data_IF_864350899508
#
_entry.id   IF_864350899508
#
_cell.length_a   1.000
_cell.length_b   1.000
_cell.length_c   1.000
_cell.angle_alpha   90.00
_cell.angle_beta   90.00
_cell.angle_gamma   90.00
#
_symmetry.space_group_name_H-M   'P 1'
#
loop_
_entity.id
_entity.type
_entity.pdbx_description
1 polymer ?
#
# COMPACT_ATOMS: atom_id res chain seq x y z
N UNK A 1 7.77 40.11 10.00
CA UNK A 1 6.74 38.63 9.15
C UNK A 1 5.78 38.92 9.33
N UNK A 2 4.91 40.02 9.06
CA UNK A 2 3.51 40.05 9.96
C UNK A 2 2.59 38.90 8.85
N UNK A 3 1.96 38.20 9.65
CA UNK A 3 0.51 37.13 9.37
C UNK A 3 -0.54 38.20 8.43
N UNK A 4 -0.44 37.76 7.16
CA UNK A 4 -1.72 38.11 6.35
C UNK A 4 -2.45 37.06 5.96
N UNK A 5 -3.26 36.45 6.78
CA UNK A 5 -4.72 35.51 6.55
C UNK A 5 -6.04 36.81 6.79
N UNK A 6 -5.82 37.43 5.42
CA UNK A 6 -7.13 38.62 5.78
C UNK A 6 -8.37 37.97 6.48
N UNK A 7 -8.87 38.64 7.61
CA UNK A 7 -10.04 38.23 8.36
C UNK A 7 -11.35 38.10 7.26
N UNK A 8 -11.11 38.70 6.12
CA UNK A 8 -12.53 38.03 5.10
C UNK A 8 -12.19 36.78 4.64
N UNK A 9 -11.24 36.34 4.34
CA UNK A 9 -11.23 34.70 3.72
C UNK A 9 -11.42 33.56 4.87
N UNK A 10 -11.33 34.03 6.14
CA UNK A 10 -11.77 32.95 7.56
C UNK A 10 -13.01 33.20 7.51
N UNK A 11 -13.88 34.44 7.28
CA UNK A 11 -14.77 34.94 7.35
C UNK A 11 -16.05 33.83 6.49
N UNK A 12 -15.39 34.06 4.85
CA UNK A 12 -16.12 33.40 3.87
C UNK A 12 -15.96 31.90 3.94
N UNK A 13 -14.77 30.88 4.33
CA UNK A 13 -14.70 29.63 5.10
C UNK A 13 -15.61 28.99 5.99
N UNK A 14 -15.59 30.03 6.84
CA UNK A 14 -16.66 29.69 8.44
C UNK A 14 -17.98 29.93 7.89
N UNK A 15 -18.40 30.28 6.87
CA UNK A 15 -19.81 31.04 6.23
C UNK A 15 -19.70 29.60 5.18
N UNK A 16 -19.13 29.24 4.49
CA UNK A 16 -18.92 28.12 3.51
C UNK A 16 -19.57 27.24 4.17
N UNK A 17 -18.46 26.79 5.16
CA UNK A 17 -18.42 25.29 6.09
C UNK A 17 -19.55 25.14 7.09
N UNK A 18 -19.93 26.40 7.58
CA UNK A 18 -21.82 26.60 8.54
C UNK A 18 -23.07 26.56 7.47
N UNK A 19 -22.80 26.45 6.25
CA UNK A 19 -23.73 26.39 5.53
C UNK A 19 -23.97 25.11 4.88
N UNK A 20 -22.82 23.87 4.96
CA UNK A 20 -22.81 22.34 4.88
C UNK A 20 -23.51 21.89 6.06
N UNK A 21 -23.34 22.28 6.94
CA UNK A 21 -23.57 20.93 8.47
C UNK A 21 -25.14 21.02 8.55
N UNK A 22 -26.07 21.72 7.78
CA UNK A 22 -27.27 21.36 8.19
C UNK A 22 -27.60 20.19 6.70
N UNK A 23 -27.08 20.47 5.98
CA UNK A 23 -27.02 18.95 4.80
C UNK A 23 -26.56 17.83 4.76
N UNK A 24 -25.45 18.21 5.82
CA UNK A 24 -24.80 16.91 6.37
C UNK A 24 -25.50 16.19 7.58
N UNK A 25 -25.83 17.23 8.48
CA UNK A 25 -27.21 16.94 9.25
C UNK A 25 -28.32 15.98 8.83
N UNK A 26 -29.13 16.84 7.86
CA UNK A 26 -30.30 16.38 7.09
C UNK A 26 -29.85 14.74 6.56
N UNK A 27 -28.59 14.66 6.09
CA UNK A 27 -28.61 13.21 5.42
C UNK A 27 -28.18 12.52 6.41
N UNK A 28 -27.76 12.98 7.99
CA UNK A 28 -27.55 11.80 8.75
C UNK A 28 -28.74 11.10 9.39
N UNK A 29 -29.84 12.00 9.41
CA UNK A 29 -31.13 12.23 9.72
C UNK A 29 -32.22 11.00 8.91
N UNK A 30 -31.51 11.40 7.37
CA UNK A 30 -32.48 10.32 6.75
C UNK A 30 -32.13 8.71 6.63
N UNK A 31 -30.83 8.72 7.26
CA UNK A 31 -30.12 6.97 7.54
C UNK A 31 -30.72 6.50 9.13
N UNK A 32 -31.25 6.91 9.54
CA UNK A 32 -31.50 6.28 10.69
C UNK A 32 -31.87 4.53 10.02
N UNK A 33 -31.47 3.62 10.74
CA UNK A 33 -31.63 2.47 10.20
C UNK A 33 -32.94 1.94 11.18
N UNK A 34 -34.70 2.02 10.31
CA UNK A 34 -35.12 1.16 11.22
C UNK A 34 -35.12 -0.14 11.40
N UNK A 35 -34.81 -0.58 12.97
CA UNK A 35 -34.72 -2.05 12.93
C UNK A 35 -35.73 -2.70 12.71
N UNK A 36 -35.92 -3.46 11.58
CA UNK A 36 -37.35 -4.14 11.66
C UNK A 36 -37.26 -5.93 11.93
N UNK A 37 -37.88 -5.76 13.27
CA UNK A 37 -37.93 -7.49 14.10
C UNK A 37 -39.02 -8.59 12.86
N UNK A 38 -38.20 -8.84 12.47
CA UNK A 38 -38.91 -10.15 11.96
C UNK A 38 -39.35 -10.88 12.99
N UNK A 39 -40.79 -11.25 12.58
CA UNK A 39 -41.30 -12.22 14.04
C UNK A 39 -41.74 -14.02 13.19
N UNK A 40 -41.21 -14.60 14.26
CA UNK A 40 -40.70 -15.96 13.84
C UNK A 40 -42.62 -16.88 13.08
N UNK A 41 -41.38 -17.45 12.31
CA UNK A 41 -42.09 -18.44 11.99
C UNK A 41 -42.84 -19.66 12.61
N UNK A 42 -43.87 -20.13 13.00
CA UNK A 42 -44.02 -21.16 13.61
C UNK A 42 -44.34 -22.52 12.51
N UNK A 43 -43.96 -23.21 12.92
CA UNK A 43 -43.71 -25.21 12.62
C UNK A 43 -43.56 -25.42 11.31
N UNK A 44 -42.37 -25.52 11.13
CA UNK A 44 -42.02 -26.56 9.93
C UNK A 44 -41.75 -28.06 10.95
N UNK A 45 -43.07 -29.11 10.30
CA UNK A 45 -43.01 -30.61 10.67
C UNK A 45 -42.01 -31.26 10.34
N UNK A 46 -41.55 -32.23 11.65
CA UNK A 46 -40.52 -33.15 11.43
C UNK A 46 -40.43 -33.57 10.26
N UNK A 47 -39.45 -33.99 9.41
CA UNK A 47 -39.39 -34.27 8.49
C UNK A 47 -38.48 -35.86 8.58
N UNK A 48 -38.42 -37.30 8.26
CA UNK A 48 -37.33 -37.74 9.02
C UNK A 48 -36.75 -37.86 8.61
N UNK A 49 -35.43 -37.34 8.84
CA UNK A 49 -33.98 -37.51 9.03
C UNK A 49 -33.28 -38.79 8.98
N UNK A 50 -33.28 -38.90 7.59
CA UNK A 50 -32.75 -40.26 7.99
C UNK A 50 -30.73 -40.16 7.93
N UNK A 51 -30.79 -40.76 8.70
CA UNK A 51 -29.22 -40.72 9.66
C UNK A 51 -27.76 -40.31 9.02
N UNK A 52 -28.20 -39.42 8.46
CA UNK A 52 -26.42 -37.99 8.02
C UNK A 52 -25.90 -38.14 9.10
N UNK A 53 -24.66 -39.12 9.81
CA UNK A 53 -23.94 -38.95 10.45
C UNK A 53 -23.60 -37.31 10.98
N UNK A 54 -23.71 -37.26 12.35
CA UNK A 54 -22.70 -35.75 12.66
C UNK A 54 -21.52 -35.49 11.95
N UNK A 55 -20.55 -36.51 11.80
CA UNK A 55 -19.17 -36.41 10.96
C UNK A 55 -19.70 -35.63 9.66
N UNK A 56 -20.64 -36.60 8.94
CA UNK A 56 -20.76 -36.04 7.16
C UNK A 56 -21.21 -34.92 7.37
N UNK A 57 -21.54 -34.20 8.26
CA UNK A 57 -22.14 -32.85 8.12
C UNK A 57 -21.90 -32.03 8.84
N UNK A 58 -20.45 -32.19 9.78
CA UNK A 58 -19.60 -31.74 9.85
C UNK A 58 -18.19 -31.29 8.83
N UNK A 59 -17.64 -32.64 8.35
CA UNK A 59 -17.09 -32.35 7.05
C UNK A 59 -17.50 -31.54 5.84
N UNK A 60 -18.76 -31.73 5.54
CA UNK A 60 -19.34 -30.81 4.45
C UNK A 60 -19.32 -29.47 4.48
N UNK A 61 -20.22 -29.11 5.72
CA UNK A 61 -19.50 -27.82 6.43
C UNK A 61 -17.84 -27.17 6.12
N UNK A 62 -17.17 -28.05 6.78
CA UNK A 62 -15.57 -27.94 6.91
C UNK A 62 -15.43 -27.22 5.56
N UNK A 63 -16.31 -28.27 4.36
CA UNK A 63 -15.46 -27.93 3.04
C UNK A 63 -16.12 -26.65 2.38
N UNK A 64 -17.32 -26.85 2.62
CA UNK A 64 -18.05 -24.90 2.32
C UNK A 64 -17.30 -23.96 3.20
N UNK A 65 -17.14 -23.66 4.27
CA UNK A 65 -16.19 -23.08 4.58
C UNK A 65 -14.92 -22.84 4.08
N UNK A 66 -14.15 -23.81 4.00
CA UNK A 66 -12.97 -23.13 2.95
C UNK A 66 -13.01 -23.00 1.63
N UNK A 67 -14.26 -23.95 1.05
CA UNK A 67 -14.53 -23.00 -0.42
C UNK A 67 -14.89 -21.48 -0.24
N UNK A 68 -15.75 -20.95 0.89
CA UNK A 68 -16.00 -19.66 1.05
C UNK A 68 -14.32 -18.88 0.81
N UNK A 69 -13.52 -19.09 2.31
CA UNK A 69 -12.30 -18.78 2.23
C UNK A 69 -11.00 -18.91 0.91
N UNK A 70 -11.47 -19.49 0.37
CA UNK A 70 -10.87 -19.77 -1.04
C UNK A 70 -11.13 -18.78 -1.82
N UNK A 71 -12.64 -18.58 -1.73
CA UNK A 71 -13.35 -18.01 -3.50
C UNK A 71 -13.30 -16.30 -3.04
N UNK A 72 -12.59 -16.36 -1.27
CA UNK A 72 -12.95 -14.69 -0.86
C UNK A 72 -11.10 -14.35 -0.83
N UNK A 73 -10.46 -15.03 -0.94
CA UNK A 73 -8.83 -14.91 -1.27
C UNK A 73 -8.87 -14.95 -2.47
N UNK A 74 -8.93 -15.48 -3.66
CA UNK A 74 -9.01 -15.55 -5.07
C UNK A 74 -9.69 -14.16 -5.68
N UNK A 75 -11.22 -13.98 -5.35
CA UNK A 75 -11.65 -12.58 -5.30
C UNK A 75 -10.47 -11.31 -5.11
N UNK A 76 -10.19 -11.56 -3.92
CA UNK A 76 -9.16 -10.37 -3.26
C UNK A 76 -7.42 -10.32 -4.14
N UNK A 77 -7.24 -11.59 -4.49
CA UNK A 77 -5.89 -11.31 -5.32
C UNK A 77 -5.97 -10.60 -6.52
N UNK A 78 -7.80 -10.89 -7.22
CA UNK A 78 -8.14 -10.08 -8.45
C UNK A 78 -8.01 -8.46 -8.16
N UNK A 79 -8.62 -8.35 -7.51
CA UNK A 79 -8.80 -7.01 -7.00
C UNK A 79 -7.12 -6.75 -6.47
N UNK A 80 -6.37 -7.29 -6.05
CA UNK A 80 -4.85 -6.24 -5.89
C UNK A 80 -4.53 -6.39 -7.41
N UNK A 81 -4.69 -7.49 -8.28
CA UNK A 81 -4.25 -7.43 -9.59
C UNK A 81 -4.14 -6.52 -9.94
N UNK A 82 -5.58 -5.93 -10.36
CA UNK A 82 -6.40 -5.16 -10.79
C UNK A 82 -5.66 -3.36 -10.24
N UNK A 83 -5.00 -3.53 -9.14
CA UNK A 83 -4.10 -2.08 -9.11
C UNK A 83 -2.97 -2.03 -9.78
N UNK A 84 -2.75 -3.07 -10.50
CA UNK A 84 -1.63 -2.79 -11.65
C UNK A 84 -1.58 -1.92 -12.32
N UNK A 85 -2.71 -2.16 -13.12
CA UNK A 85 -3.10 -0.81 -14.12
C UNK A 85 -3.87 0.69 -13.70
N UNK A 86 -4.46 0.76 -12.32
CA UNK A 86 -4.22 1.56 -11.28
C UNK A 86 -2.89 2.68 -11.47
N UNK A 87 -1.85 1.97 -11.32
CA UNK A 87 -0.23 2.34 -10.93
C UNK A 87 -0.11 3.05 -12.00
N UNK A 88 -0.43 1.84 -13.37
CA UNK A 88 0.24 2.38 -14.58
C UNK A 88 -0.73 3.31 -15.07
N UNK A 89 -2.21 3.89 -14.96
CA UNK A 89 -2.60 5.05 -15.12
C UNK A 89 -1.96 6.19 -14.05
N UNK A 90 -1.72 5.98 -12.74
CA UNK A 90 -1.34 7.33 -11.71
C UNK A 90 0.01 7.56 -12.46
N UNK A 91 0.68 6.60 -12.54
CA UNK A 91 2.13 7.19 -13.30
C UNK A 91 2.38 7.49 -14.23
N UNK A 92 1.30 7.03 -15.47
CA UNK A 92 1.54 7.68 -16.80
C UNK A 92 0.92 9.44 -16.59
N UNK A 93 -0.19 9.61 -16.11
CA UNK A 93 -0.99 10.90 -15.91
C UNK A 93 -0.11 11.80 -15.18
N UNK A 94 0.68 11.08 -14.05
CA UNK A 94 1.91 12.43 -13.70
C UNK A 94 2.79 12.77 -14.33
N UNK A 95 3.27 11.77 -15.78
CA UNK A 95 4.79 11.46 -15.99
C UNK A 95 4.44 12.83 -17.27
N UNK A 96 5.09 12.88 -18.06
CA UNK A 96 5.11 13.36 -19.11
C UNK A 96 4.51 12.72 -20.88
N UNK A 97 3.94 12.87 -21.53
CA UNK A 97 3.16 11.85 -22.29
C UNK A 97 4.18 10.76 -23.23
N UNK A 98 5.52 11.52 -23.51
CA UNK A 98 6.37 11.04 -24.36
C UNK A 98 7.40 9.58 -23.91
N UNK A 99 6.82 9.33 -22.33
CA UNK A 99 7.34 8.17 -21.74
C UNK A 99 6.21 7.76 -21.42
N UNK A 100 4.69 7.86 -21.73
CA UNK A 100 3.78 6.86 -21.30
C UNK A 100 4.01 5.04 -21.99
N UNK A 101 4.17 5.17 -22.93
CA UNK A 101 4.61 3.49 -23.34
C UNK A 101 5.80 2.84 -22.55
N UNK A 102 6.50 3.55 -22.01
CA UNK A 102 7.67 3.42 -21.15
C UNK A 102 7.04 2.93 -19.76
N UNK A 103 6.59 3.51 -19.63
CA UNK A 103 5.63 3.35 -18.09
C UNK A 103 4.72 2.10 -17.94
N UNK A 104 3.61 2.64 -19.09
CA UNK A 104 3.02 1.16 -19.24
C UNK A 104 3.96 0.08 -19.38
N UNK A 105 5.31 -0.39 -19.84
CA UNK A 105 5.83 -1.28 -19.79
C UNK A 105 6.37 -1.82 -19.48
N UNK A 106 6.97 -0.79 -17.91
CA UNK A 106 7.55 -1.15 -16.86
C UNK A 106 6.39 -1.70 -15.66
N UNK A 107 5.55 -1.35 -15.52
CA UNK A 107 3.99 -1.74 -14.92
C UNK A 107 3.86 -3.45 -15.78
N UNK A 108 3.99 -3.68 -16.47
CA UNK A 108 3.18 -5.04 -17.54
C UNK A 108 4.83 -5.97 -16.76
N UNK A 109 5.90 -5.05 -16.80
CA UNK A 109 7.12 -6.14 -16.96
C UNK A 109 7.38 -6.68 -15.39
N UNK A 110 7.32 -5.53 -14.41
CA UNK A 110 6.67 -5.70 -13.05
C UNK A 110 6.05 -7.09 -12.07
N UNK A 111 5.00 -6.96 -13.14
CA UNK A 111 3.74 -8.28 -12.35
C UNK A 111 4.37 -9.30 -13.49
N UNK A 112 5.30 -9.39 -14.80
CA UNK A 112 5.04 -10.60 -15.35
C UNK A 112 6.62 -10.75 -14.47
N UNK A 113 7.60 -10.44 -14.65
CA UNK A 113 8.88 -10.62 -13.91
C UNK A 113 8.92 -11.24 -12.32
N UNK A 114 8.06 -10.14 -11.42
CA UNK A 114 7.78 -10.71 -10.75
C UNK A 114 7.28 -11.64 -10.04
N UNK A 115 6.02 -11.98 -10.50
CA UNK A 115 5.44 -13.32 -10.46
C UNK A 115 5.97 -14.38 -10.91
N UNK A 116 6.86 -14.24 -11.63
CA UNK A 116 7.58 -15.84 -12.23
C UNK A 116 8.83 -16.05 -10.69
N UNK A 117 9.33 -15.02 -11.01
CA UNK A 117 10.63 -15.06 -9.90
C UNK A 117 10.23 -15.16 -8.67
N UNK A 118 9.05 -14.62 -8.53
CA UNK A 118 8.66 -14.75 -6.70
C UNK A 118 8.16 -16.32 -6.29
N UNK A 119 7.27 -16.55 -7.34
CA UNK A 119 7.18 -17.85 -7.37
C UNK A 119 8.25 -19.03 -7.42
N UNK A 120 9.68 -18.90 -8.15
CA UNK A 120 10.37 -19.81 -8.65
C UNK A 120 11.55 -19.68 -7.46
N UNK A 121 11.23 -18.64 -6.18
CA UNK A 121 12.68 -17.85 -5.00
C UNK A 121 12.00 -17.25 -4.25
N UNK A 122 11.25 -16.20 -4.53
CA UNK A 122 10.73 -15.37 -3.50
C UNK A 122 9.89 -15.63 -2.65
N UNK A 123 8.85 -16.65 -2.80
CA UNK A 123 7.71 -17.41 -2.14
C UNK A 123 8.94 -18.22 -1.07
N UNK A 124 9.25 -18.90 -1.17
CA UNK A 124 10.15 -19.86 -0.16
C UNK A 124 10.97 -19.18 0.02
N UNK A 125 11.75 -18.05 0.37
CA UNK A 125 12.12 -17.09 0.78
C UNK A 125 11.34 -16.76 1.90
N UNK A 126 10.29 -15.95 2.04
CA UNK A 126 9.19 -15.20 1.87
C UNK A 126 8.02 -16.25 3.38
N UNK A 127 8.17 -17.55 2.97
CA UNK A 127 7.26 -18.36 4.00
C UNK A 127 7.72 -19.89 3.82
N UNK A 128 9.08 -20.15 3.70
CA UNK A 128 9.81 -21.13 3.71
C UNK A 128 10.47 -20.83 5.21
N UNK A 129 10.69 -22.10 6.01
CA UNK A 129 10.97 -22.54 7.09
C UNK A 129 12.60 -21.24 8.05
N UNK A 130 12.69 -20.74 8.41
CA UNK A 130 13.58 -20.19 8.92
C UNK A 130 13.76 -18.90 9.72
N UNK A 131 15.19 -18.50 10.11
CA UNK A 131 14.92 -17.57 11.38
C UNK A 131 14.69 -16.09 10.91
N UNK A 132 15.64 -15.75 10.27
CA UNK A 132 16.14 -14.83 9.51
C UNK A 132 15.34 -13.88 8.07
N UNK A 133 15.63 -15.60 7.52
CA UNK A 133 15.03 -15.72 5.87
C UNK A 133 14.73 -17.01 5.89
N UNK A 134 13.89 -16.99 4.89
CA UNK A 134 13.31 -18.57 4.66
C UNK A 134 14.18 -18.88 3.73
N UNK A 135 13.91 -20.87 3.71
CA UNK A 135 14.69 -21.03 2.86
C UNK A 135 14.03 -21.58 1.53
N UNK A 136 14.55 -21.13 0.09
CA UNK A 136 13.98 -21.20 -1.54
C UNK A 136 14.10 -22.79 -1.62
N UNK A 137 12.72 -22.49 -2.40
CA UNK A 137 12.00 -24.06 -2.56
C UNK A 137 11.69 -24.36 -3.88
N UNK A 138 12.50 -23.86 -4.86
CA UNK A 138 12.89 -23.34 -6.39
C UNK A 138 11.13 -24.37 -6.64
N UNK A 139 10.61 -23.61 -6.64
CA UNK A 139 9.04 -23.77 -7.36
C UNK A 139 8.00 -25.17 -6.57
N UNK A 140 8.58 -25.37 -5.63
CA UNK A 140 8.11 -26.49 -5.07
C UNK A 140 7.71 -25.79 -4.02
N UNK A 141 5.96 -26.17 -4.02
CA UNK A 141 4.79 -25.82 -2.96
C UNK A 141 4.85 -26.51 -1.21
N UNK A 142 5.46 -27.72 -1.83
CA UNK A 142 4.84 -29.20 -0.96
C UNK A 142 5.29 -28.76 0.93
N UNK A 143 6.28 -27.70 1.06
CA UNK A 143 6.65 -27.20 2.00
C UNK A 143 5.52 -26.21 3.20
N UNK A 144 4.50 -26.12 2.58
CA UNK A 144 3.75 -25.23 2.65
C UNK A 144 2.76 -25.70 3.60
N UNK A 145 2.17 -26.88 3.45
CA UNK A 145 1.40 -27.71 3.95
C UNK A 145 1.02 -27.82 5.60
N UNK A 146 2.01 -27.13 6.35
CA UNK A 146 2.43 -26.54 7.54
C UNK A 146 2.22 -25.63 7.88
N UNK A 147 1.96 -24.05 7.04
CA UNK A 147 1.78 -22.93 7.12
C UNK A 147 0.53 -22.45 7.11
N UNK A 148 -0.50 -22.99 5.89
CA UNK A 148 -1.31 -22.43 5.95
C UNK A 148 -2.73 -23.11 6.73
N UNK A 149 -2.51 -23.14 7.99
CA UNK A 149 -3.29 -24.07 8.91
C UNK A 149 -5.18 -24.23 8.65
N UNK A 150 -5.38 -23.09 7.55
CA UNK A 150 -6.93 -23.43 7.34
C UNK A 150 -7.58 -23.84 6.53
N UNK A 151 -6.21 -24.38 5.64
CA UNK A 151 -6.74 -25.62 4.57
C UNK A 151 -7.36 -24.88 2.99
N UNK A 152 -6.52 -23.43 3.20
CA UNK A 152 -6.39 -23.09 1.56
C UNK A 152 -5.29 -23.14 0.59
N UNK A 153 -6.09 -23.50 -0.72
CA UNK A 153 -5.18 -24.20 -1.14
C UNK A 153 -3.85 -22.97 -1.70
N UNK A 154 -2.74 -23.54 -1.52
CA UNK A 154 -1.48 -23.00 -1.99
C UNK A 154 -0.95 -22.03 -2.90
N UNK A 155 -1.65 -22.78 -4.08
CA UNK A 155 -1.59 -21.89 -5.38
C UNK A 155 -2.30 -20.42 -5.10
N UNK A 156 -3.90 -20.18 -4.12
CA UNK A 156 -4.24 -19.36 -4.07
C UNK A 156 -3.79 -18.43 -2.98
N UNK A 157 -3.01 -18.91 -2.30
CA UNK A 157 -2.04 -18.30 -1.40
C UNK A 157 -0.53 -18.13 -2.43
N UNK A 158 -0.23 -18.20 -3.24
CA UNK A 158 0.76 -17.91 -3.53
C UNK A 158 0.65 -16.71 -4.50
N UNK A 159 -0.53 -17.28 -5.08
CA UNK A 159 -1.03 -15.77 -6.35
C UNK A 159 -1.67 -14.38 -5.25
N UNK A 160 -1.98 -14.43 -4.35
CA UNK A 160 -2.31 -13.52 -3.60
C UNK A 160 -1.20 -12.89 -3.20
N UNK A 161 0.18 -13.51 -2.30
CA UNK A 161 1.16 -12.87 -2.15
C UNK A 161 1.96 -12.25 -3.47
N UNK A 162 1.77 -12.98 -4.48
CA UNK A 162 2.60 -12.24 -5.53
C UNK A 162 2.02 -11.25 -6.22
N UNK A 163 0.80 -10.94 -6.09
CA UNK A 163 0.43 -9.25 -5.86
C UNK A 163 0.61 -8.34 -5.21
N UNK A 164 1.10 -8.89 -4.17
CA UNK A 164 1.63 -7.60 -2.90
C UNK A 164 3.00 -7.83 -3.41
N UNK A 165 3.90 -8.55 -3.50
CA UNK A 165 4.95 -8.74 -4.37
C UNK A 165 5.06 -7.54 -5.60
N UNK A 166 4.39 -7.80 -6.53
CA UNK A 166 4.61 -7.06 -7.05
C UNK A 166 3.83 -5.48 -7.17
N UNK A 167 3.13 -5.58 -6.12
CA UNK A 167 2.94 -3.97 -5.87
C UNK A 167 4.08 -3.04 -5.49
N UNK A 168 5.08 -3.71 -4.42
CA UNK A 168 6.37 -3.26 -3.94
C UNK A 168 7.17 -3.00 -4.86
N UNK A 169 7.28 -3.84 -5.99
CA UNK A 169 8.26 -3.53 -7.44
C UNK A 169 7.90 -1.86 -7.91
N UNK A 170 6.46 -1.87 -8.04
CA UNK A 170 5.79 -0.92 -9.05
C UNK A 170 5.86 0.08 -8.43
N UNK A 171 5.72 0.36 -7.03
CA UNK A 171 5.77 1.77 -6.19
C UNK A 171 7.25 2.22 -6.60
N UNK A 172 8.28 1.48 -6.84
CA UNK A 172 9.72 2.21 -7.34
C UNK A 172 9.73 2.54 -8.56
N UNK A 173 8.74 2.44 -9.63
CA UNK A 173 8.90 2.56 -10.91
C UNK A 173 8.36 4.12 -11.50
N UNK A 174 7.73 4.68 -10.49
CA UNK A 174 6.89 5.88 -10.45
C UNK A 174 8.41 7.18 -10.37
N UNK A 175 9.04 6.76 -9.14
CA UNK A 175 10.10 7.69 -8.49
C UNK A 175 11.06 8.08 -9.16
N UNK A 176 11.42 6.82 -10.43
CA UNK A 176 12.41 6.81 -11.00
C UNK A 176 12.08 6.99 -12.86
N UNK A 177 11.04 7.78 -12.69
CA UNK A 177 10.12 7.99 -13.87
C UNK A 177 11.12 8.53 -14.96
N UNK A 178 10.53 8.48 -16.40
CA UNK A 178 10.79 9.55 -17.13
C UNK A 178 12.79 9.42 -17.85
N UNK A 179 13.28 8.54 -17.00
CA UNK A 179 14.89 9.31 -16.98
C UNK A 179 15.86 7.72 -16.59
N UNK A 180 15.00 6.29 -16.45
CA UNK A 180 15.30 5.52 -16.32
C UNK A 180 15.61 4.58 -17.42
N UNK A 181 16.77 3.75 -17.33
CA UNK A 181 16.62 2.69 -18.58
C UNK A 181 15.99 1.19 -18.24
N UNK A 182 15.57 1.21 -19.10
CA UNK A 182 14.60 -0.07 -19.32
C UNK A 182 15.05 -1.31 -18.28
N UNK A 183 16.36 -1.55 -19.22
CA UNK A 183 17.13 -2.76 -18.73
C UNK A 183 16.95 -2.64 -17.64
N UNK A 184 17.64 -1.62 -16.90
CA UNK A 184 18.02 -1.39 -15.67
C UNK A 184 16.87 -1.90 -14.80
N UNK A 185 15.75 -0.92 -14.81
CA UNK A 185 14.13 -1.18 -14.34
C UNK A 185 14.07 -2.98 -14.14
N UNK A 186 14.19 -3.72 -14.88
CA UNK A 186 13.89 -4.88 -14.68
C UNK A 186 15.02 -5.40 -14.15
N UNK A 187 16.26 -5.46 -14.33
CA UNK A 187 17.17 -6.21 -13.36
C UNK A 187 16.88 -5.62 -11.75
N UNK A 188 16.32 -4.31 -11.49
CA UNK A 188 15.86 -4.39 -9.88
C UNK A 188 14.79 -4.77 -9.46
N UNK A 189 14.04 -4.91 -10.97
CA UNK A 189 12.37 -5.26 -10.22
C UNK A 189 13.03 -7.21 -9.73
N UNK A 190 13.90 -7.75 -10.80
CA UNK A 190 14.41 -9.10 -10.05
C UNK A 190 14.89 -8.52 -8.90
N UNK A 191 15.66 -7.84 -8.37
CA UNK A 191 16.19 -8.25 -6.50
C UNK A 191 15.37 -7.81 -5.96
N UNK A 192 14.00 -6.94 -6.31
CA UNK A 192 13.19 -6.94 -5.20
C UNK A 192 12.10 -7.74 -4.98
N UNK A 193 12.04 -8.89 -5.80
CA UNK A 193 11.06 -9.92 -6.35
C UNK A 193 11.86 -10.85 -5.51
N UNK A 194 12.91 -10.92 -6.01
CA UNK A 194 13.86 -12.68 -5.07
C UNK A 194 14.49 -11.98 -3.82
N UNK A 195 14.49 -11.22 -3.44
CA UNK A 195 15.75 -10.34 -2.29
C UNK A 195 15.14 -9.77 -1.09
N UNK A 196 14.72 -8.09 -1.77
CA UNK A 196 14.69 -7.18 -0.72
C UNK A 196 13.09 -7.57 0.13
N UNK A 197 12.03 -7.62 -0.51
CA UNK A 197 10.62 -7.79 -0.86
C UNK A 197 10.43 -9.25 0.23
N UNK A 198 11.28 -10.40 -0.03
CA UNK A 198 10.89 -11.99 0.49
C UNK A 198 11.44 -11.83 1.99
N UNK A 199 12.79 -11.24 2.00
CA UNK A 199 13.20 -11.31 3.32
C UNK A 199 12.72 -10.13 4.23
N UNK A 200 12.35 -9.06 3.81
CA UNK A 200 11.11 -8.19 5.00
C UNK A 200 9.76 -8.84 5.23
N UNK A 201 9.47 -9.63 4.26
CA UNK A 201 7.91 -10.58 4.37
C UNK A 201 8.01 -11.77 5.50
N UNK A 202 8.88 -12.21 5.11
CA UNK A 202 9.34 -12.98 5.65
C UNK A 202 9.61 -12.84 7.54
N UNK A 203 10.38 -11.84 7.78
CA UNK A 203 10.15 -11.22 9.00
C UNK A 203 9.12 -11.19 9.91
N UNK A 204 7.88 -10.98 8.98
CA UNK A 204 6.50 -9.99 9.55
C UNK A 204 5.78 -11.26 9.20
N UNK A 205 5.34 -11.95 7.68
CA UNK A 205 4.54 -12.71 7.97
C UNK A 205 5.05 -14.07 7.65
N UNK A 206 5.95 -14.06 7.27
CA UNK A 206 6.53 -16.06 7.20
C UNK A 206 7.33 -16.32 8.52
N UNK A 207 6.61 -16.11 9.44
CA UNK A 207 7.08 -16.94 10.75
C UNK A 207 8.57 -16.00 11.38
N UNK A 208 9.07 -15.31 10.47
CA UNK A 208 10.53 -14.87 11.12
C UNK A 208 10.55 -13.88 12.28
N UNK A 209 11.61 -13.78 12.79
CA UNK A 209 11.90 -12.63 14.24
C UNK A 209 10.97 -11.59 14.07
N UNK A 210 10.67 -10.93 13.66
CA UNK A 210 9.81 -9.43 14.29
C UNK A 210 8.31 -10.02 14.78
N UNK A 211 7.90 -11.33 14.04
CA UNK A 211 6.82 -11.48 14.11
C UNK A 211 6.62 -12.68 16.01
N UNK A 212 7.68 -12.77 15.94
CA UNK A 212 7.95 -14.00 16.88
C UNK A 212 7.93 -13.11 18.54
N UNK A 213 6.91 -13.15 19.11
CA UNK A 213 6.71 -13.05 20.75
C UNK A 213 6.84 -13.61 21.80
N UNK A 214 7.39 -14.82 21.67
CA UNK A 214 7.27 -16.02 22.54
C UNK A 214 8.52 -15.37 23.61
N UNK A 215 8.74 -16.11 24.76
CA UNK A 215 9.68 -15.77 25.95
C UNK A 215 10.73 -16.23 25.39
N UNK A 216 12.11 -15.54 25.38
CA UNK A 216 12.95 -15.95 25.22
C UNK A 216 13.13 -15.80 23.39
N UNK A 217 12.41 -14.74 23.08
CA UNK A 217 12.70 -14.52 21.55
C UNK A 217 12.65 -12.84 21.81
N UNK A 218 13.31 -12.31 21.00
CA UNK A 218 14.14 -10.67 20.91
C UNK A 218 12.93 -9.69 20.84
N UNK A 219 11.61 -10.20 20.55
CA UNK A 219 10.55 -8.72 20.64
C UNK A 219 9.85 -9.61 21.90
N UNK A 220 9.78 -10.64 21.89
CA UNK A 220 8.98 -10.98 23.18
C UNK A 220 9.66 -10.37 24.58
N UNK A 221 10.92 -10.70 24.59
CA UNK A 221 11.67 -9.91 25.35
C UNK A 221 11.94 -8.63 26.43
N UNK A 222 12.22 -8.26 24.80
CA UNK A 222 12.40 -6.79 24.44
C UNK A 222 10.88 -5.55 24.67
N UNK A 223 9.73 -6.35 23.71
CA UNK A 223 8.47 -5.40 23.78
C UNK A 223 7.18 -6.07 24.15
N UNK A 224 7.06 -7.52 24.59
CA UNK A 224 6.06 -8.06 25.24
C UNK A 224 5.29 -8.79 24.19
N UNK A 225 5.43 -8.08 22.87
CA UNK A 225 4.49 -7.93 22.00
C UNK A 225 5.52 -8.49 20.43
N UNK A 226 4.72 -8.83 19.42
CA UNK A 226 5.22 -8.42 18.13
C UNK A 226 5.04 -7.57 17.26
N UNK A 227 5.55 -7.29 16.26
CA UNK A 227 5.84 -6.11 15.40
C UNK A 227 4.65 -6.82 14.88
N UNK A 228 3.42 -5.88 14.36
CA UNK A 228 2.46 -5.84 13.95
C UNK A 228 2.14 -4.96 12.15
N UNK A 229 2.02 -5.76 11.29
CA UNK A 229 1.52 -4.56 9.75
C UNK A 229 0.98 -5.99 9.31
N UNK A 230 -0.57 -5.43 9.19
CA UNK A 230 -1.85 -6.46 9.14
C UNK A 230 -1.74 -6.93 7.13
N UNK A 231 -1.41 -5.92 6.64
CA UNK A 231 -1.53 -5.84 5.10
C UNK A 231 -0.68 -5.07 4.43
N UNK A 232 0.67 -5.18 5.21
CA UNK A 232 1.83 -4.30 4.31
C UNK A 232 2.12 -2.79 4.42
N UNK A 233 1.95 -1.88 5.11
CA UNK A 233 2.23 -0.41 5.28
C UNK A 233 3.39 -0.54 4.95
N UNK A 234 4.08 -1.13 6.10
CA UNK A 234 6.02 -1.14 6.19
C UNK A 234 6.54 -2.35 5.16
N UNK A 235 5.77 -3.67 5.18
CA UNK A 235 6.19 -4.51 4.29
C UNK A 235 6.06 -4.34 3.14
N UNK A 236 5.39 -3.99 2.13
CA UNK A 236 4.96 -3.31 1.08
C UNK A 236 5.13 -2.08 0.49
N UNK A 237 4.47 -1.09 1.04
CA UNK A 237 4.45 0.32 0.62
C UNK A 237 5.70 1.20 1.21
N UNK A 238 6.41 1.27 2.67
CA UNK A 238 7.80 1.16 3.03
C UNK A 238 8.77 0.78 2.17
N UNK A 239 8.91 -0.29 2.31
CA UNK A 239 9.49 -1.33 1.21
C UNK A 239 9.93 -0.53 0.15
N UNK A 240 8.70 -0.46 -0.70
CA UNK A 240 8.78 0.34 -1.82
C UNK A 240 8.73 1.71 -2.78
N UNK A 241 8.62 2.16 -1.25
CA UNK A 241 8.85 3.82 -1.14
C UNK A 241 10.34 4.14 -0.70
N UNK A 242 10.88 3.12 0.31
CA UNK A 242 12.34 3.69 0.56
C UNK A 242 13.50 3.41 -0.54
N UNK A 243 13.09 2.23 -1.07
CA UNK A 243 13.80 1.58 -2.09
C UNK A 243 13.44 2.73 -3.04
N UNK A 244 12.42 3.44 -3.62
CA UNK A 244 12.36 4.63 -4.52
C UNK A 244 12.79 6.32 -3.87
N UNK A 245 13.02 6.12 -2.89
CA UNK A 245 13.85 7.59 -2.32
C UNK A 245 14.80 6.99 -2.43
N UNK A 246 15.85 6.16 -2.84
CA UNK A 246 17.19 5.98 -2.60
C UNK A 246 17.70 6.03 -4.41
N UNK A 247 16.74 5.11 -5.07
CA UNK A 247 16.91 4.68 -6.18
C UNK A 247 16.76 6.62 -7.00
N UNK A 248 15.68 7.11 -6.76
CA UNK A 248 15.71 8.55 -7.16
C UNK A 248 16.81 9.22 -6.63
N UNK A 249 17.21 9.46 -5.73
CA UNK A 249 18.54 9.99 -5.15
C UNK A 249 19.29 9.48 -6.38
N UNK A 250 19.95 8.31 -6.46
CA UNK A 250 21.06 8.17 -6.74
C UNK A 250 21.17 8.30 -8.59
N UNK A 251 19.82 8.35 -9.43
CA UNK A 251 19.40 8.35 -10.10
C UNK A 251 19.63 9.84 -10.66
N UNK A 252 19.31 11.02 -9.90
CA UNK A 252 19.33 11.83 -10.20
C UNK A 252 18.17 12.86 -10.51
N UNK A 253 18.03 14.65 -10.63
CA UNK A 253 16.58 14.90 -11.09
C UNK A 253 16.80 14.70 -12.55
N UNK A 254 15.28 14.81 -13.05
CA UNK A 254 14.91 15.07 -14.53
C UNK A 254 15.42 16.52 -14.96
N UNK A 255 15.96 16.31 -15.99
CA UNK A 255 16.68 17.26 -16.99
C UNK A 255 15.18 18.75 -16.92
N UNK A 256 15.87 19.20 -16.10
CA UNK A 256 15.02 21.05 -16.38
C UNK A 256 14.30 20.94 -14.73
N UNK A 257 14.39 19.95 -14.46
CA UNK A 257 13.74 19.75 -12.98
C UNK A 257 14.43 21.09 -11.93
N UNK A 258 15.63 21.41 -12.04
CA UNK A 258 16.13 22.80 -11.02
C UNK A 258 16.51 23.85 -11.63
N UNK A 259 16.59 24.72 -11.48
CA UNK A 259 16.58 26.17 -11.68
C UNK A 259 17.78 26.03 -11.28
N UNK A 260 19.09 27.53 -12.07
CA UNK A 260 20.75 27.17 -11.85
C UNK A 260 20.96 27.77 -10.56
N UNK A 261 20.17 28.63 -9.36
CA UNK A 261 20.11 28.77 -8.17
C UNK A 261 19.35 27.43 -7.34
N UNK A 262 19.12 26.36 -7.70
CA UNK A 262 18.40 25.28 -7.12
C UNK A 262 16.98 25.30 -6.72
N UNK A 263 16.49 25.66 -7.25
CA UNK A 263 15.20 26.19 -6.69
C UNK A 263 14.08 24.79 -8.00
N UNK A 264 13.43 24.14 -7.41
CA UNK A 264 12.61 23.12 -8.23
C UNK A 264 11.58 23.93 -8.71
N UNK A 265 11.61 23.53 -10.23
CA UNK A 265 10.53 23.57 -11.08
C UNK A 265 9.58 22.47 -11.08
N UNK A 266 8.06 23.31 -11.67
CA UNK A 266 7.03 22.20 -11.82
C UNK A 266 7.30 21.58 -13.13
N UNK A 267 7.39 20.16 -12.87
CA UNK A 267 7.41 19.41 -14.72
C UNK A 267 5.86 18.84 -14.25
N UNK A 268 4.71 19.08 -15.20
CA UNK A 268 3.43 19.20 -14.71
C UNK A 268 3.18 17.70 -15.61
N UNK A 269 2.10 16.77 -14.87
CA UNK A 269 1.91 15.21 -15.62
C UNK A 269 0.86 15.77 -16.99
N UNK A 270 1.06 14.70 -18.03
CA UNK A 270 0.30 15.33 -19.34
C UNK A 270 -1.19 14.71 -19.19
N UNK A 271 -2.08 13.95 -18.38
CA UNK A 271 -3.10 13.78 -18.18
C UNK A 271 -3.71 13.55 -16.76
N UNK A 272 -3.97 14.16 -15.65
CA UNK A 272 -5.09 14.31 -14.87
C UNK A 272 -5.55 13.40 -14.68
N UNK A 273 -6.88 13.06 -15.42
CA UNK A 273 -7.99 12.28 -16.05
C UNK A 273 -7.52 11.07 -15.79
N UNK A 274 -6.37 10.35 -16.31
CA UNK A 274 -5.97 9.34 -16.44
C UNK A 274 -5.06 8.89 -14.99
N UNK A 275 -4.32 9.90 -13.89
CA UNK A 275 -4.16 9.81 -13.19
C UNK A 275 -5.39 9.73 -12.06
N UNK A 276 -6.35 10.43 -12.01
CA UNK A 276 -7.51 10.19 -11.48
C UNK A 276 -8.50 8.53 -11.56
N UNK A 277 -8.16 8.58 -12.37
CA UNK A 277 -8.73 7.16 -12.62
C UNK A 277 -8.29 5.98 -12.76
N UNK A 278 -6.79 6.14 -12.55
CA UNK A 278 -5.71 5.69 -11.33
C UNK A 278 -6.39 5.20 -10.11
N UNK A 279 -6.11 6.39 -9.40
CA UNK A 279 -6.14 6.36 -7.96
C UNK A 279 -7.94 6.01 -8.02
N UNK A 280 -8.73 5.76 -8.46
CA UNK A 280 -10.11 5.03 -8.05
C UNK A 280 -9.90 3.51 -7.86
N UNK A 281 -9.30 2.96 -9.36
CA UNK A 281 -8.70 1.72 -9.79
C UNK A 281 -8.18 1.22 -8.67
N UNK A 282 -6.92 2.22 -7.81
CA UNK A 282 -6.43 1.85 -6.63
C UNK A 282 -7.32 1.85 -5.47
N UNK A 283 -7.89 2.36 -5.42
CA UNK A 283 -8.83 2.99 -4.22
C UNK A 283 -9.84 1.24 -4.37
N UNK A 284 -9.97 1.00 -5.18
CA UNK A 284 -11.12 0.06 -5.84
C UNK A 284 -10.04 -1.50 -5.16
N UNK A 285 -9.02 -1.55 -5.73
CA UNK A 285 -8.22 -2.75 -5.38
C UNK A 285 -7.46 -2.50 -3.77
N UNK A 286 -8.18 -1.78 -3.28
CA UNK A 286 -7.19 -1.66 -1.97
C UNK A 286 -8.50 -2.57 -0.61
N UNK A 287 -9.50 -2.79 -1.45
CA UNK A 287 -10.93 -3.43 -0.79
C UNK A 287 -10.50 -4.91 -1.16
N UNK A 288 -9.60 -5.41 -2.02
CA UNK A 288 -8.65 -6.40 -2.20
C UNK A 288 -7.57 -6.53 -1.04
N UNK A 289 -6.80 -5.36 -1.02
CA UNK A 289 -5.50 -5.92 -0.51
C UNK A 289 -5.43 -5.58 1.40
N UNK A 290 -6.86 -4.98 2.26
CA UNK A 290 -6.59 -4.90 3.24
C UNK A 290 -8.01 -5.79 4.33
N UNK A 291 -9.04 -6.09 2.86
CA UNK A 291 -9.95 -6.98 3.77
C UNK A 291 -9.58 -8.19 3.24
N UNK A 292 -8.93 -7.98 2.04
CA UNK A 292 -8.35 -9.93 1.57
C UNK A 292 -7.36 -10.37 2.60
N UNK A 293 -6.80 -9.42 2.99
CA UNK A 293 -5.36 -9.95 4.24
C UNK A 293 -6.07 -10.53 5.67
N UNK A 294 -7.67 -10.78 6.00
CA UNK A 294 -8.00 -11.58 6.67
C UNK A 294 -8.41 -13.08 6.41
N UNK A 295 -8.14 -13.31 4.49
CA UNK A 295 -8.04 -14.74 4.53
C UNK A 295 -8.97 -15.35 4.64
N UNK A 296 -10.10 -14.97 5.33
CA UNK A 296 -11.05 -16.12 5.58
C UNK A 296 -12.47 -14.72 5.59
N UNK A 297 -13.70 -16.09 5.27
CA UNK A 297 -15.06 -14.98 5.27
C UNK A 297 -15.72 -15.83 5.50
N UNK A 298 -15.89 -17.42 6.22
CA UNK A 298 -16.63 -18.03 6.31
C UNK A 298 -17.70 -18.14 7.80
N UNK A 299 -16.23 -17.69 8.96
CA UNK A 299 -17.11 -17.44 10.14
C UNK A 299 -17.47 -16.22 10.33
N UNK A 300 -17.75 -16.31 11.51
CA UNK A 300 -18.55 -15.05 11.51
C UNK A 300 -17.80 -13.86 12.22
N UNK A 301 -16.89 -14.18 13.04
CA UNK A 301 -15.58 -13.59 13.18
C UNK A 301 -15.03 -12.93 12.02
N UNK A 302 -14.95 -13.55 11.01
CA UNK A 302 -14.45 -13.47 9.74
C UNK A 302 -14.91 -11.73 8.83
N UNK A 303 -16.22 -12.19 8.81
CA UNK A 303 -17.22 -11.66 7.93
C UNK A 303 -17.22 -9.74 9.07
N UNK A 304 -17.48 -9.72 10.31
CA UNK A 304 -17.26 -8.84 10.82
C UNK A 304 -16.08 -8.06 11.07
N UNK A 305 -14.46 -8.92 11.17
CA UNK A 305 -13.34 -8.46 10.58
C UNK A 305 -13.20 -7.93 9.21
N UNK A 306 -13.56 -8.12 8.37
CA UNK A 306 -13.67 -8.09 6.74
C UNK A 306 -14.32 -6.89 6.60
N UNK A 307 -15.92 -6.63 7.16
CA UNK A 307 -16.77 -5.49 7.40
C UNK A 307 -16.11 -4.40 7.95
N UNK A 308 -15.23 -4.26 8.99
CA UNK A 308 -14.51 -3.66 9.73
C UNK A 308 -13.69 -2.84 8.84
N UNK A 309 -12.71 -3.74 8.38
CA UNK A 309 -11.59 -3.05 7.66
C UNK A 309 -11.97 -2.79 6.17
N UNK A 310 -12.82 -3.08 5.47
CA UNK A 310 -13.63 -2.31 4.32
C UNK A 310 -13.98 -0.50 5.09
N UNK A 311 -14.83 -0.31 5.86
CA UNK A 311 -14.83 0.51 7.07
C UNK A 311 -14.05 1.72 7.40
N UNK A 312 -12.56 0.92 7.78
CA UNK A 312 -11.69 1.37 8.30
C UNK A 312 -10.93 2.02 6.86
N UNK A 313 -10.83 0.79 5.94
CA UNK A 313 -9.70 1.56 4.85
C UNK A 313 -10.76 2.88 4.27
N UNK A 314 -11.72 2.51 4.07
CA UNK A 314 -12.10 3.61 3.41
C UNK A 314 -12.68 5.09 4.22
N UNK A 315 -12.75 5.15 5.45
CA UNK A 315 -12.59 6.03 6.06
C UNK A 315 -11.48 6.63 5.86
N UNK A 316 -10.01 6.06 6.43
CA UNK A 316 -9.15 6.62 5.69
C UNK A 316 -8.66 7.15 5.05
N UNK A 317 -8.94 6.46 3.40
CA UNK A 317 -9.09 7.18 1.93
C UNK A 317 -9.58 8.54 2.25
N UNK A 318 -10.58 8.48 2.53
CA UNK A 318 -11.59 9.59 2.40
C UNK A 318 -11.26 10.97 3.52
N UNK A 319 -10.73 10.83 4.50
CA UNK A 319 -9.96 11.98 5.29
C UNK A 319 -8.15 12.18 4.81
N UNK A 320 -8.09 11.18 4.74
CA UNK A 320 -6.28 11.80 3.57
C UNK A 320 -6.76 12.65 2.72
N UNK A 321 -7.72 12.31 1.43
CA UNK A 321 -7.82 12.88 0.66
C UNK A 321 -8.28 14.66 1.15
N UNK A 322 -9.42 14.75 1.97
CA UNK A 322 -10.00 15.79 2.41
C UNK A 322 -8.73 16.53 3.04
N UNK A 323 -8.27 16.10 3.88
CA UNK A 323 -7.31 16.80 4.44
C UNK A 323 -6.19 17.73 3.40
N UNK A 324 -5.55 16.77 2.83
CA UNK A 324 -4.67 17.42 1.52
C UNK A 324 -5.28 17.95 0.15
N UNK A 325 -6.83 18.05 0.47
CA UNK A 325 -7.56 19.03 -0.26
C UNK A 325 -7.41 20.44 0.27
N UNK A 326 -8.03 20.27 1.79
CA UNK A 326 -7.80 21.48 2.99
C UNK A 326 -6.62 22.18 2.52
N UNK A 327 -5.60 21.69 2.99
CA UNK A 327 -4.04 22.06 3.47
C UNK A 327 -3.55 22.63 2.02
N UNK A 328 -3.89 22.32 0.92
CA UNK A 328 -3.25 22.90 -0.40
C UNK A 328 -4.34 23.64 -0.78
N UNK A 329 -5.45 24.02 0.09
CA UNK A 329 -6.19 25.15 -0.60
C UNK A 329 -6.05 26.28 0.13
N UNK A 330 -5.66 26.00 1.72
CA UNK A 330 -5.13 26.94 2.77
C UNK A 330 -3.75 27.48 2.34
N UNK A 331 -2.98 26.41 1.57
CA UNK A 331 -1.26 26.81 1.60
C UNK A 331 -1.53 27.89 0.09
N UNK A 332 -1.86 27.43 -0.91
CA UNK A 332 -1.66 27.65 -2.12
C UNK A 332 -2.49 28.45 -2.46
N UNK A 333 -4.04 28.75 -1.91
CA UNK A 333 -5.31 29.45 -2.48
C UNK A 333 -6.23 29.19 -3.14
N UNK A 334 -5.84 27.47 -3.60
CA UNK A 334 -6.83 26.33 -4.51
C UNK A 334 -6.21 25.08 -4.35
N UNK A 335 -7.25 24.48 -3.95
CA UNK A 335 -6.84 23.18 -3.79
C UNK A 335 -6.56 22.54 -4.86
N UNK A 336 -5.26 21.29 -4.85
CA UNK A 336 -4.84 20.96 -5.66
C UNK A 336 -5.58 19.74 -6.51
N UNK A 337 -5.70 18.88 -7.30
CA UNK A 337 -6.35 17.82 -7.97
C UNK A 337 -5.13 16.71 -7.00
N UNK A 338 -3.92 17.25 -7.93
CA UNK A 338 -2.61 15.96 -7.80
C UNK A 338 -2.27 15.96 -6.36
N UNK A 339 -2.04 16.61 -5.21
CA UNK A 339 -1.98 16.78 -3.69
C UNK A 339 -3.11 15.87 -3.34
N UNK A 340 -4.66 16.49 -3.82
CA UNK A 340 -5.53 15.25 -3.09
C UNK A 340 -5.38 13.78 -3.81
N UNK A 341 -5.44 13.80 -4.73
CA UNK A 341 -5.41 11.91 -5.50
C UNK A 341 -3.93 11.11 -4.73
N UNK A 342 -3.16 12.19 -4.35
CA UNK A 342 -1.48 11.37 -3.62
C UNK A 342 -2.40 11.40 -1.93
N UNK A 343 -3.24 11.97 -1.43
CA UNK A 343 -3.58 12.15 0.02
C UNK A 343 -4.47 11.49 0.49
N UNK A 344 -5.61 10.59 -1.03
CA UNK A 344 -5.83 9.51 -1.15
C UNK A 344 -5.08 8.16 -0.84
N UNK A 345 -4.05 8.13 -1.48
CA UNK A 345 -2.96 6.89 -1.56
C UNK A 345 -2.44 7.09 0.12
N UNK A 346 -1.95 8.23 0.24
CA UNK A 346 -1.59 8.62 1.40
C UNK A 346 -2.03 7.96 2.79
N UNK A 347 -4.06 7.94 3.13
CA UNK A 347 -4.71 7.60 3.61
C UNK A 347 -4.81 5.90 3.48
N UNK A 348 -4.99 5.39 2.70
CA UNK A 348 -4.80 4.13 2.24
C UNK A 348 -3.76 3.21 2.64
N UNK A 349 -2.68 3.83 2.43
CA UNK A 349 -1.12 3.45 2.74
C UNK A 349 -1.10 3.54 4.55
N UNK A 350 -1.86 4.64 4.56
CA UNK A 350 -1.27 4.53 6.13
C UNK A 350 -1.93 3.98 7.29
N UNK A 351 -3.28 3.34 6.82
CA UNK A 351 -4.07 2.62 7.53
C UNK A 351 -3.68 1.21 7.40
N UNK A 352 -2.90 0.64 6.74
CA UNK A 352 -2.93 -0.66 5.65
C UNK A 352 -2.47 -1.32 6.89
N UNK A 353 -1.70 -0.97 7.91
CA UNK A 353 -1.03 -1.73 8.62
C UNK A 353 -1.55 -2.22 9.97
N UNK A 354 -3.06 -1.41 10.43
CA UNK A 354 -3.58 -1.72 11.35
C UNK A 354 -4.77 -1.27 11.07
N UNK A 355 -5.40 -1.62 9.52
CA UNK A 355 -7.06 -1.82 9.19
C UNK A 355 -7.73 -2.48 10.40
N UNK A 356 -7.00 -3.39 10.85
CA UNK A 356 -8.19 -4.46 11.80
C UNK A 356 -8.03 -3.83 13.51
N UNK A 357 -6.76 -2.94 13.82
CA UNK A 357 -6.82 -3.11 14.79
C UNK A 357 -7.59 -1.76 15.37
N UNK A 358 -7.45 -0.42 14.38
CA UNK A 358 -7.88 0.72 14.88
C UNK A 358 -9.54 0.78 14.71
N UNK A 359 -10.08 1.89 15.76
CA UNK A 359 -12.02 2.10 15.56
C UNK A 359 -11.69 2.95 14.16
N UNK A 360 -13.26 2.96 13.71
CA UNK A 360 -13.36 3.66 12.37
C UNK A 360 -12.76 5.36 12.72
N UNK A 361 -12.89 5.64 13.97
CA UNK A 361 -12.37 6.99 14.37
C UNK A 361 -10.70 6.60 14.47
N UNK A 362 -9.60 6.05 14.85
CA UNK A 362 -8.78 5.62 14.51
C UNK A 362 -8.05 6.10 13.21
N UNK A 363 -8.84 5.18 12.40
CA UNK A 363 -8.42 5.12 10.79
C UNK A 363 -8.51 6.23 10.33
N UNK A 364 -9.77 7.15 10.54
CA UNK A 364 -10.06 8.68 10.25
C UNK A 364 -9.12 9.53 10.35
N UNK A 365 -8.36 9.67 11.86
CA UNK A 365 -7.09 10.37 12.10
C UNK A 365 -6.06 9.62 11.48
N UNK A 366 -5.52 8.07 11.47
CA UNK A 366 -4.71 8.11 10.48
C UNK A 366 -4.52 8.69 8.91
N UNK A 367 -5.88 8.37 8.12
CA UNK A 367 -6.02 8.92 7.13
C UNK A 367 -5.70 10.80 7.41
N UNK A 368 -6.09 11.34 8.20
CA UNK A 368 -5.58 12.97 7.77
C UNK A 368 -4.39 13.25 8.37
N UNK A 369 -4.23 12.58 9.03
CA UNK A 369 -2.90 12.95 9.20
C UNK A 369 -1.51 12.10 8.27
N UNK A 370 -1.32 11.39 7.57
CA UNK A 370 -0.78 10.63 6.85
C UNK A 370 -0.91 12.13 4.79
N UNK A 371 -2.27 12.37 4.82
CA UNK A 371 -3.00 13.07 3.87
C UNK A 371 -1.93 14.38 4.39
N UNK A 372 -1.76 14.92 5.47
CA UNK A 372 -1.56 16.40 5.48
C UNK A 372 -0.07 15.79 5.67
N UNK A 373 0.82 15.12 6.13
CA UNK A 373 2.19 15.01 6.08
C UNK A 373 3.22 14.61 4.81
N UNK A 374 2.24 13.90 4.27
CA UNK A 374 2.74 13.93 2.62
C UNK A 374 2.92 15.02 1.75
N UNK A 375 2.05 15.86 2.14
CA UNK A 375 2.57 17.16 1.30
C UNK A 375 3.57 17.79 1.95
N UNK A 376 3.84 18.04 3.31
CA UNK A 376 4.91 18.66 3.73
C UNK A 376 6.07 17.64 3.39
N UNK A 377 6.23 16.33 2.94
CA UNK A 377 7.31 15.40 2.92
C UNK A 377 7.59 15.42 1.67
N UNK A 378 6.60 15.38 0.62
CA UNK A 378 7.16 15.64 -0.86
C UNK A 378 7.77 17.31 -1.15
N UNK A 379 7.22 18.33 -0.55
CA UNK A 379 8.17 19.40 -0.30
C UNK A 379 9.26 19.68 0.23
N UNK A 380 9.71 18.66 1.49
CA UNK A 380 10.76 18.35 1.86
C UNK A 380 12.13 17.70 1.19
N UNK A 381 11.32 16.52 0.72
CA UNK A 381 12.27 16.03 -0.31
C UNK A 381 12.64 16.59 -1.80
N UNK A 382 11.63 17.15 -2.22
CA UNK A 382 12.23 18.53 -3.45
C UNK A 382 12.69 19.47 -3.05
N UNK A 383 12.42 19.95 -1.86
CA UNK A 383 13.14 21.56 -1.95
C UNK A 383 14.26 21.18 -0.99
N UNK A 384 14.15 20.39 -0.18
CA UNK A 384 15.92 20.13 0.81
C UNK A 384 16.65 18.94 0.43
N UNK A 385 15.93 17.97 0.18
CA UNK A 385 17.24 17.07 -0.22
C UNK A 385 17.75 17.01 -1.94
N UNK A 386 16.74 17.29 -2.28
CA UNK A 386 16.77 17.90 -4.04
C UNK A 386 16.57 16.66 -4.65
N UNK A 387 15.97 15.34 -4.07
CA UNK A 387 15.04 14.34 -5.02
C UNK A 387 14.24 14.81 -5.64
N UNK A 388 14.47 14.28 -7.11
CA UNK A 388 12.89 14.35 -8.00
C UNK A 388 12.03 13.10 -7.69
N UNK A 389 10.92 13.25 -7.53
CA UNK A 389 10.04 12.15 -7.42
C UNK A 389 9.28 12.54 -7.95
N UNK A 390 8.88 11.92 -9.40
CA UNK A 390 7.96 12.14 -10.26
C UNK A 390 6.41 12.22 -10.21
N UNK A 391 6.42 11.12 -9.18
CA UNK A 391 4.92 10.97 -8.66
C UNK A 391 4.33 10.79 -7.27
N UNK A 392 5.44 11.13 -6.73
CA UNK A 392 5.61 11.66 -4.91
C UNK A 392 5.34 10.08 -4.10
N UNK A 393 5.99 9.15 -4.89
CA UNK A 393 5.83 7.55 -4.44
C UNK A 393 6.85 7.35 -2.86
N UNK A 394 7.84 8.09 -2.78
CA UNK A 394 8.28 8.04 -1.53
C UNK A 394 7.62 8.54 -0.75
N UNK A 395 7.08 9.79 -0.58
CA UNK A 395 6.17 10.31 0.40
C UNK A 395 5.04 9.65 0.60
N UNK A 396 4.28 9.13 -0.64
CA UNK A 396 2.81 8.46 -0.13
C UNK A 396 3.29 6.89 0.41
N UNK A 397 4.21 6.16 -0.09
CA UNK A 397 4.21 4.90 0.10
C UNK A 397 5.67 4.93 1.31
N UNK A 398 6.55 5.28 1.28
CA UNK A 398 7.66 5.34 2.47
C UNK A 398 7.53 5.91 3.64
N UNK A 399 7.06 7.35 3.34
CA UNK A 399 7.05 8.17 4.97
C UNK A 399 5.74 7.93 5.49
N UNK A 400 4.25 7.35 4.87
CA UNK A 400 3.24 7.92 5.13
C UNK A 400 2.91 5.95 5.23
N UNK A 401 3.91 5.24 4.96
CA UNK A 401 3.63 3.85 5.27
C UNK A 401 4.28 3.54 6.54
N UNK A 402 5.63 4.43 6.70
CA UNK A 402 6.09 3.78 8.45
C UNK A 402 5.61 4.83 9.21
N UNK A 403 4.88 5.93 8.71
CA UNK A 403 3.94 6.98 9.84
C UNK A 403 2.48 5.96 9.86
N UNK A 404 1.86 5.59 9.29
CA UNK A 404 0.47 4.94 9.51
C UNK A 404 0.70 3.44 10.78
N UNK A 405 1.96 2.58 10.17
CA UNK A 405 2.47 1.67 11.37
C UNK A 405 2.61 2.40 12.56
N UNK A 406 3.57 3.00 12.95
CA UNK A 406 3.91 4.05 14.09
C UNK A 406 2.23 4.50 14.50
N UNK A 407 1.18 4.64 13.93
CA UNK A 407 0.31 5.45 14.14
C UNK A 407 -0.76 4.36 15.15
N UNK A 408 -0.63 3.16 14.20
CA UNK A 408 -1.29 1.99 14.82
C UNK A 408 -0.62 1.47 16.36
N UNK A 409 0.60 1.83 16.17
CA UNK A 409 1.18 1.52 17.74
C UNK A 409 0.09 2.58 19.02
N UNK A 410 0.27 3.60 18.52
CA UNK A 410 -0.63 4.41 19.24
C UNK A 410 -2.40 4.51 19.51
N UNK A 411 -2.77 3.76 17.88
CA UNK A 411 -4.16 4.01 18.17
C UNK A 411 -4.97 2.44 18.06
N UNK A 412 -4.26 1.41 18.16
CA UNK A 412 -4.89 0.38 18.17
C UNK A 412 -5.36 -0.11 19.71
N UNK A 413 -6.89 -0.59 19.45
CA UNK A 413 -8.05 -0.63 20.20
C UNK A 413 -8.04 -1.52 21.38
N UNK A 414 -7.10 -2.37 21.41
CA UNK A 414 -6.38 -3.55 22.37
C UNK A 414 -5.39 -2.73 22.85
N UNK A 415 -3.97 -2.93 22.41
CA UNK A 415 -2.91 -2.41 22.96
C UNK A 415 -2.24 -1.35 22.38
N UNK A 416 -2.69 -0.51 22.17
CA UNK A 416 -2.36 0.75 21.66
C UNK A 416 -1.75 1.73 22.60
N UNK A 417 -0.79 2.56 22.35
CA UNK A 417 -0.81 3.36 23.97
C UNK A 417 -1.73 4.44 23.97
N UNK A 418 -2.27 4.63 23.58
CA UNK A 418 -3.78 6.02 23.59
C UNK A 418 -4.85 4.97 24.29
N UNK A 419 -5.13 3.69 24.24
CA UNK A 419 -6.18 2.70 24.78
C UNK A 419 -5.32 1.89 25.78
N UNK A 420 -4.22 2.61 26.33
CA UNK A 420 -3.70 2.17 27.85
C UNK A 420 -2.93 0.46 27.57
N UNK A 421 -2.90 0.34 26.25
CA UNK A 421 -1.55 -1.37 26.20
C UNK A 421 -0.31 -0.87 26.30
N UNK A 422 0.31 0.33 27.18
CA UNK A 422 1.45 0.62 27.61
C UNK A 422 2.56 0.68 26.32
N UNK A 423 3.64 1.22 26.50
CA UNK A 423 4.66 0.68 25.32
C UNK A 423 5.31 -0.13 24.65
N UNK A 424 4.45 -1.07 24.94
CA UNK A 424 5.46 -2.64 24.30
C UNK A 424 5.28 -2.36 22.72
N UNK A 425 3.86 -1.83 22.50
CA UNK A 425 3.52 -2.17 21.04
C UNK A 425 3.74 -0.65 20.29
N UNK A 426 3.65 0.16 20.71
CA UNK A 426 4.49 1.00 19.95
C UNK A 426 5.60 1.24 19.98
N UNK A 427 6.53 0.76 20.96
CA UNK A 427 8.05 0.69 20.81
C UNK A 427 8.57 -0.80 19.62
N UNK A 428 7.55 -1.62 19.46
CA UNK A 428 7.57 -2.62 18.59
C UNK A 428 7.29 -2.23 17.26
N UNK A 429 6.17 -1.57 16.81
CA UNK A 429 6.18 -0.42 15.74
C UNK A 429 6.86 0.28 15.12
N UNK A 430 7.44 1.06 16.10
CA UNK A 430 8.00 1.84 15.88
C UNK A 430 9.83 1.03 15.21
N UNK A 431 10.14 0.31 16.70
CA UNK A 431 11.97 -0.47 16.33
C UNK A 431 11.05 -1.65 14.63
N UNK A 432 9.88 -2.21 14.54
CA UNK A 432 9.97 -2.68 12.92
C UNK A 432 10.06 -1.90 11.99
N UNK A 433 9.41 -0.65 12.05
CA UNK A 433 9.35 -0.02 10.90
C UNK A 433 10.86 0.71 10.35
N UNK A 434 11.73 0.75 11.91
CA UNK A 434 13.27 1.54 11.39
C UNK A 434 13.61 0.04 10.70
N UNK A 435 13.76 -0.93 11.00
CA UNK A 435 14.55 -2.18 10.74
C UNK A 435 14.16 -2.64 8.96
N UNK A 436 12.75 -2.71 8.70
CA UNK A 436 12.30 -3.07 7.47
C UNK A 436 12.27 -1.69 6.49
N UNK A 437 12.69 -0.43 7.12
CA UNK A 437 13.13 0.66 6.69
C UNK A 437 15.02 1.05 6.30
N UNK A 438 15.35 0.30 7.02
CA UNK A 438 17.03 0.36 7.01
C UNK A 438 17.26 -1.29 6.01
N UNK A 439 16.60 -1.50 5.90
CA UNK A 439 16.61 -3.13 5.24
C UNK A 439 16.66 -2.61 3.69
N UNK A 440 15.52 -2.37 3.41
CA UNK A 440 14.82 -1.69 2.39
C UNK A 440 16.12 -0.84 1.78
N UNK A 441 16.01 0.35 2.18
CA UNK A 441 16.98 1.31 1.72
C UNK A 441 18.50 1.14 1.49
N UNK A 442 18.95 0.32 2.67
CA UNK A 442 20.41 -0.04 2.61
C UNK A 442 20.56 -1.22 1.32
N UNK A 443 19.95 -1.90 1.20
CA UNK A 443 19.72 -3.07 -0.02
C UNK A 443 20.31 -2.46 -1.02
N UNK A 444 18.65 -1.52 -1.09
CA UNK A 444 18.49 -0.72 -2.54
C UNK A 444 19.47 0.11 -2.86
N UNK A 445 20.21 0.25 -1.72
CA UNK A 445 21.19 1.79 -2.18
C UNK A 445 22.75 1.03 -2.59
N UNK A 446 22.75 -0.09 -2.45
CA UNK A 446 24.16 -0.83 -2.79
C UNK A 446 23.18 -1.61 -4.03
N UNK A 447 22.54 -1.87 -4.49
CA UNK A 447 21.97 -2.33 -5.66
C UNK A 447 21.73 -1.07 -6.52
N UNK A 448 21.18 -0.12 -6.25
CA UNK A 448 21.35 0.89 -7.49
C UNK A 448 22.68 1.32 -7.60
N UNK A 449 23.84 1.45 -6.26
CA UNK A 449 25.00 1.91 -6.89
C UNK A 449 25.91 1.17 -7.60
N UNK A 450 25.48 -0.21 -7.09
CA UNK A 450 26.36 -1.37 -8.68
C UNK A 450 25.66 -1.28 -9.42
N UNK A 451 24.48 -0.87 -9.85
CA UNK A 451 23.79 -0.67 -11.40
C UNK A 451 24.16 0.40 -11.74
N UNK A 452 24.34 1.31 -11.40
CA UNK A 452 24.70 2.78 -12.17
C UNK A 452 26.32 2.80 -12.00
N UNK A 453 26.91 2.04 -11.19
CA UNK A 453 28.91 2.28 -11.52
C UNK A 453 28.65 0.64 -12.72
N UNK A 454 27.58 -0.60 -13.14
CA UNK A 454 27.95 -1.05 -14.08
C UNK A 454 28.13 -1.17 -14.91
N UNK A 455 26.29 -0.74 -15.55
CA UNK A 455 25.94 -0.02 -16.67
C UNK A 455 25.26 1.09 -16.57
N UNK A 456 25.29 1.71 -16.10
CA UNK A 456 24.95 2.90 -15.34
C UNK A 456 22.99 3.15 -15.89
N UNK A 457 22.59 3.60 -14.65
CA UNK A 457 20.95 3.46 -14.54
C UNK A 457 20.36 4.64 -15.43
N UNK A 458 20.92 5.64 -15.69
CA UNK A 458 20.22 6.50 -16.71
C UNK A 458 20.71 6.44 -18.11
N UNK A 459 19.59 7.10 -18.97
CA UNK A 459 19.32 7.26 -19.80
C UNK A 459 20.52 8.54 -20.64
N UNK A 460 20.67 8.74 -21.41
CA UNK A 460 21.36 9.81 -21.92
C UNK A 460 20.65 11.15 -22.43
N UNK A 461 21.09 12.16 -21.96
CA UNK A 461 20.27 13.47 -21.85
C UNK A 461 19.34 14.06 -23.23
N UNK A 462 19.78 13.28 -24.22
CA UNK A 462 19.29 13.19 -25.43
C UNK A 462 17.97 12.44 -25.32
N UNK A 463 17.49 11.29 -24.90
CA UNK A 463 16.85 10.59 -25.26
C UNK A 463 15.94 11.39 -23.70
N UNK A 464 16.25 11.46 -22.73
CA UNK A 464 15.35 12.27 -21.28
C UNK A 464 14.50 12.87 -22.24
N UNK A 465 14.94 14.30 -23.04
CA UNK A 465 14.97 15.10 -23.48
C UNK A 465 13.63 15.04 -24.79
N UNK A 466 13.73 14.00 -25.54
CA UNK A 466 12.96 13.52 -26.51
C UNK A 466 12.31 12.58 -26.35
N UNK A 467 12.48 11.83 -25.36
CA UNK A 467 11.20 10.80 -24.85
C UNK A 467 11.67 9.09 -25.23
N UNK A 468 11.19 8.47 -23.86
CA UNK A 468 12.20 7.55 -23.87
C UNK A 468 11.28 6.20 -24.20
N UNK A 469 9.96 6.76 -25.21
CA UNK A 469 8.79 6.09 -25.58
C UNK A 469 9.61 5.05 -27.05
N UNK A 470 10.22 6.18 -27.66
CA UNK A 470 10.68 5.75 -29.27
C UNK A 470 12.07 4.78 -29.08
N UNK A 471 12.79 5.47 -28.10
CA UNK A 471 14.25 5.08 -27.86
C UNK A 471 14.50 3.95 -27.24
N UNK A 472 13.19 3.33 -26.56
CA UNK A 472 13.44 2.27 -25.55
C UNK A 472 12.49 1.33 -25.97
N UNK A 473 11.63 1.48 -27.02
CA UNK A 473 10.08 0.60 -27.30
C UNK A 473 9.92 0.79 -28.74
N UNK A 474 10.51 1.70 -29.58
CA UNK A 474 10.72 2.00 -31.21
C UNK A 474 8.47 2.23 -31.42
N UNK A 475 8.27 2.69 -30.25
CA UNK A 475 6.79 2.75 -29.79
C UNK A 475 6.34 3.95 -29.58
N UNK A 476 4.91 4.68 -29.78
CA UNK A 476 4.30 5.76 -28.89
C UNK A 476 3.17 5.32 -28.79
N UNK A 477 2.90 5.79 -27.33
CA UNK A 477 1.56 5.79 -26.90
C UNK A 477 0.47 7.06 -27.56
N UNK A 478 0.93 7.69 -28.09
CA UNK A 478 -0.16 8.72 -28.56
C UNK A 478 0.19 8.70 -29.99
N UNK A 479 -0.65 8.60 -31.32
CA UNK A 479 -0.70 8.96 -32.50
C UNK A 479 -1.03 10.66 -32.45
N UNK A 480 0.36 11.10 -33.25
CA UNK A 480 0.11 12.98 -33.11
C UNK A 480 -0.61 13.59 -34.58
#
# INVERSE_FOLDING_TARGET
>A
MKTFISEGCLRLFLRGVMSLIPAVLFFLILFSPTVMVAQNPENISEMPVSSVQASDLSDSLAQVSTGLDTVWMLLAAMLVFFMQPGFAMVEAGFARCKNTANILMKNLVDFMVGSILFWIVGFGLMFGPGGFVGTPHWCDLEFMDSIISNGLPIEGFLIFQTVFCATSATIVSGAMAERTKFSMYMIYTIVISVLIYPVSGHWTWGGGWLSNAAEGSFMGDLFGISFHDFAGSAVVHSVGGWIALVGAAILGPRVGKYTHDGKPKAIPGHNLTLACLGVFILWFGWFGFNPGSQLAASGEADRIAISHVFLTTNLAACTGGIMALLVTWIKYGKPSLSFTLNGILAGLVGVTAGCDLVSPLGAAVIGAICGTVMIFSVEFIERKLKIDDPVGASSVHGVCGALGTILTGLLATSDGLLYGGGWGFLGAQVFGVIVVGLWAAGVGFVVFKLLDKIFGLRVSKRIEEEGLDIYEHGESAYNK
#
